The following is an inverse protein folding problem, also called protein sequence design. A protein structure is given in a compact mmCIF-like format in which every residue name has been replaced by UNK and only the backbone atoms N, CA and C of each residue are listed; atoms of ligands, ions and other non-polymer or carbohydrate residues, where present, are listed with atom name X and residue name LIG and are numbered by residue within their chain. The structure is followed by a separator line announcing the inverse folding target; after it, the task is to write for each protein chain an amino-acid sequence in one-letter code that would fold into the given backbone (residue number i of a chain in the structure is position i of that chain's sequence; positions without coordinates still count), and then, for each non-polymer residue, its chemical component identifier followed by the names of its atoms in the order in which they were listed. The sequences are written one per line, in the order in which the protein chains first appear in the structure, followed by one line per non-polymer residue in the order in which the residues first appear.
data_IF_996904366016
#
_entry.id   IF_996904366016
#
_cell.length_a   1.000
_cell.length_b   1.000
_cell.length_c   1.000
_cell.angle_alpha   90.00
_cell.angle_beta   90.00
_cell.angle_gamma   90.00
#
_symmetry.space_group_name_H-M   'P 1'
#
loop_
_entity.id
_entity.type
_entity.pdbx_description
1 polymer ?
#
# COMPACT_ATOMS: atom_id res chain seq x y z
N UNK A 1 8.43 15.23 6.98
CA UNK A 1 9.31 15.10 6.27
C UNK A 1 9.40 15.33 5.11
N UNK A 2 10.06 15.93 4.28
CA UNK A 2 10.04 16.31 2.58
C UNK A 2 11.01 15.71 1.92
N UNK A 3 10.57 14.61 1.02
CA UNK A 3 11.19 13.41 0.41
C UNK A 3 12.06 14.14 -0.65
N UNK A 4 13.36 13.89 -0.40
CA UNK A 4 14.20 14.50 -1.23
C UNK A 4 15.02 13.56 -2.82
N UNK A 5 14.53 12.17 -2.39
CA UNK A 5 14.66 11.66 -3.50
C UNK A 5 13.90 11.51 -5.41
N UNK A 6 14.78 12.03 -5.66
CA UNK A 6 14.07 11.75 -7.20
C UNK A 6 14.17 10.39 -8.02
N UNK A 7 13.26 9.81 -8.65
CA UNK A 7 13.24 8.81 -9.52
C UNK A 7 12.76 8.73 -10.68
N UNK A 8 13.51 9.45 -11.78
CA UNK A 8 13.60 9.91 -13.47
C UNK A 8 12.74 9.11 -14.11
N UNK A 9 13.23 7.84 -13.44
CA UNK A 9 12.22 6.24 -14.18
C UNK A 9 10.48 6.14 -13.67
N UNK A 10 10.17 6.89 -12.76
CA UNK A 10 9.07 6.80 -12.52
C UNK A 10 8.03 8.28 -13.06
N UNK A 11 8.17 8.88 -14.06
CA UNK A 11 8.03 9.97 -14.74
C UNK A 11 6.81 9.53 -15.59
N UNK A 12 6.12 10.25 -15.57
CA UNK A 12 4.43 9.07 -16.46
C UNK A 12 4.49 7.65 -16.59
N UNK A 13 5.02 7.05 -15.55
CA UNK A 13 4.83 5.72 -15.47
C UNK A 13 3.12 5.94 -14.78
N UNK A 14 2.01 4.98 -14.87
CA UNK A 14 0.65 4.88 -14.43
C UNK A 14 1.03 3.60 -13.00
N UNK A 15 0.68 4.94 -11.74
CA UNK A 15 0.63 4.17 -10.55
C UNK A 15 -0.65 3.54 -10.20
N UNK A 16 -1.15 2.27 -9.79
CA UNK A 16 -2.79 2.42 -9.12
C UNK A 16 -2.18 1.93 -7.65
N UNK A 17 -3.09 2.82 -6.78
CA UNK A 17 -3.22 2.27 -5.24
C UNK A 17 -4.60 2.31 -4.65
N UNK A 18 -4.85 1.21 -3.75
CA UNK A 18 -6.30 0.73 -2.78
C UNK A 18 -5.61 1.40 -1.56
N UNK A 19 -6.67 1.86 -1.15
CA UNK A 19 -6.54 2.94 -0.04
C UNK A 19 -5.59 3.97 0.40
N UNK A 20 -6.03 5.07 -1.20
CA UNK A 20 -5.38 5.87 -1.12
C UNK A 20 -5.79 7.58 -0.79
N UNK A 21 -6.94 7.51 -0.11
CA UNK A 21 -7.07 8.48 0.37
C UNK A 21 -6.62 9.18 1.61
N UNK A 22 -6.36 8.31 2.74
CA UNK A 22 -5.83 9.18 4.11
C UNK A 22 -4.47 8.09 4.19
N UNK A 23 -3.83 8.69 5.48
CA UNK A 23 -2.52 8.10 6.05
C UNK A 23 -1.57 7.26 5.31
N UNK A 24 -1.31 6.23 5.14
CA UNK A 24 0.10 5.85 4.33
C UNK A 24 -0.21 6.15 2.79
N UNK A 25 -1.45 5.51 2.19
CA UNK A 25 -2.05 5.92 1.19
C UNK A 25 -2.40 7.20 0.98
N UNK A 26 -2.38 8.24 1.19
CA UNK A 26 -2.65 9.30 1.06
C UNK A 26 -1.29 9.98 0.55
N UNK A 27 0.03 9.64 1.59
CA UNK A 27 1.16 10.01 1.49
C UNK A 27 1.90 8.78 0.11
N UNK A 28 1.65 7.79 -0.13
CA UNK A 28 2.16 7.39 -1.41
C UNK A 28 1.56 7.91 -2.45
N UNK A 29 0.17 8.47 -2.70
CA UNK A 29 -0.41 8.91 -3.82
C UNK A 29 0.39 10.47 -3.99
N UNK A 30 0.66 10.93 -3.02
CA UNK A 30 1.27 12.21 -3.23
C UNK A 30 2.64 12.04 -3.37
N UNK A 31 3.52 11.28 -2.98
CA UNK A 31 4.67 10.63 -3.10
C UNK A 31 4.81 10.84 -4.71
N UNK A 32 3.71 9.95 -5.11
CA UNK A 32 4.46 9.23 -6.88
C UNK A 32 3.94 10.42 -7.47
N UNK A 33 2.54 11.36 -6.70
CA UNK A 33 2.42 12.70 -8.02
C UNK A 33 3.78 13.64 -8.21
N UNK A 34 4.37 13.86 -6.97
CA UNK A 34 5.50 14.68 -6.84
C UNK A 34 6.63 13.84 -7.88
N UNK A 35 6.96 12.72 -7.99
CA UNK A 35 7.58 12.09 -8.73
C UNK A 35 7.06 12.22 -10.58
N UNK A 36 5.98 13.19 -10.82
CA UNK A 36 5.47 12.98 -11.85
C UNK A 36 4.97 11.80 -12.91
N UNK A 37 4.49 10.88 -11.52
CA UNK A 37 3.94 9.92 -12.08
C UNK A 37 2.07 10.04 -12.17
N UNK A 38 1.96 9.17 -12.97
CA UNK A 38 0.14 9.29 -13.24
C UNK A 38 -0.27 8.08 -12.27
N UNK A 39 -1.14 9.11 -11.52
CA UNK A 39 -1.42 8.11 -9.82
C UNK A 39 -3.34 8.13 -10.07
N UNK A 40 -3.69 6.76 -10.22
CA UNK A 40 -5.48 6.17 -9.93
C UNK A 40 -5.17 5.60 -8.53
N UNK A 41 -5.91 6.13 -7.75
CA UNK A 41 -6.21 5.28 -6.41
C UNK A 41 -7.57 5.25 -6.22
N UNK A 42 -8.33 3.98 -5.40
CA UNK A 42 -9.23 3.94 -4.72
C UNK A 42 -9.32 3.87 -2.98
N UNK A 43 -10.43 4.33 -2.70
CA UNK A 43 -11.31 4.41 -1.34
C UNK A 43 -12.32 4.82 -0.99
N UNK A 44 -12.84 4.09 0.08
CA UNK A 44 -14.15 4.56 0.56
C UNK A 44 -14.49 5.40 0.93
N UNK A 45 -13.42 6.71 1.79
CA UNK A 45 -13.24 7.52 1.88
C UNK A 45 -13.48 8.15 0.64
N UNK A 46 -14.73 9.29 0.00
CA UNK A 46 -14.76 9.89 -1.01
C UNK A 46 -14.42 11.19 -0.83
N UNK A 47 -14.67 12.43 0.49
CA UNK A 47 -14.41 13.73 0.64
C UNK A 47 -13.27 14.04 1.12
N UNK A 48 -12.42 13.19 1.36
CA UNK A 48 -11.21 13.34 1.94
C UNK A 48 -10.24 12.75 0.80
N UNK A 49 -10.41 11.82 0.10
CA UNK A 49 -10.23 11.47 -1.10
C UNK A 49 -9.96 12.24 -2.32
N UNK A 50 -11.30 13.46 -2.82
CA UNK A 50 -11.65 14.28 -3.63
C UNK A 50 -11.04 15.97 -3.23
N UNK A 51 -10.97 15.78 -1.69
CA UNK A 51 -10.07 16.91 -1.19
C UNK A 51 -8.65 16.88 -1.78
N UNK A 52 -8.44 15.65 -1.49
CA UNK A 52 -6.25 15.01 -1.70
C UNK A 52 -6.47 15.82 -3.34
N UNK A 53 -6.96 14.86 -4.50
CA UNK A 53 -7.36 15.58 -5.84
C UNK A 53 -6.69 16.91 -5.73
N UNK A 54 -7.94 17.32 -5.47
CA UNK A 54 -7.81 18.32 -6.01
C UNK A 54 -6.70 19.87 -5.12
N UNK A 55 -5.95 18.82 -4.03
CA UNK A 55 -4.67 19.56 -3.11
C UNK A 55 -3.76 19.22 -4.25
N UNK A 56 -3.47 18.23 -5.45
CA UNK A 56 -2.64 17.65 -5.54
C UNK A 56 -3.14 18.14 -7.58
N UNK A 57 -3.81 18.49 -7.53
CA UNK A 57 -4.25 18.87 -9.03
C UNK A 57 -3.59 20.31 -9.57
N UNK A 58 -3.02 20.35 -10.70
CA UNK A 58 -2.58 21.58 -10.95
C UNK A 58 -1.39 22.19 -10.17
N UNK A 59 -0.70 21.06 -9.61
CA UNK A 59 0.49 21.58 -8.77
C UNK A 59 1.60 21.21 -10.00
N UNK A 60 2.65 22.60 -10.39
CA UNK A 60 3.55 22.16 -11.07
C UNK A 60 4.50 21.07 -11.37
N UNK A 61 4.81 20.23 -12.20
CA UNK A 61 5.36 19.50 -12.00
C UNK A 61 4.67 18.20 -11.46
N UNK A 62 3.44 17.91 -10.57
CA UNK A 62 3.14 16.53 -10.21
C UNK A 62 2.71 16.49 -11.72
N UNK A 63 2.48 14.82 -11.60
CA UNK A 63 1.83 14.00 -12.31
C UNK A 63 0.20 14.19 -12.52
N UNK A 64 -0.54 13.57 -13.33
CA UNK A 64 -2.22 13.40 -13.22
C UNK A 64 -2.47 12.44 -12.02
N UNK A 65 -3.49 13.10 -10.97
CA UNK A 65 -3.94 12.57 -10.09
C UNK A 65 -5.80 11.89 -10.34
N UNK A 66 -6.21 10.60 -10.43
CA UNK A 66 -7.46 10.22 -10.49
C UNK A 66 -8.03 9.46 -9.01
N UNK A 67 -9.07 9.87 -7.89
CA UNK A 67 -10.39 8.91 -7.73
C UNK A 67 -11.08 8.50 -7.77
N UNK A 68 -11.37 6.74 -7.75
CA UNK A 68 -12.66 6.31 -8.20
C UNK A 68 -13.08 5.74 -6.22
N UNK A 69 -14.17 5.94 -6.70
CA UNK A 69 -14.87 5.06 -5.01
C UNK A 69 -15.42 4.00 -5.02
N UNK A 70 -14.59 3.31 -4.12
CA UNK A 70 -14.68 1.90 -4.39
C UNK A 70 -14.38 0.97 -2.56
N UNK A 71 -15.47 -0.12 -2.62
CA UNK A 71 -15.11 -0.87 -1.70
C UNK A 71 -14.62 -2.04 -2.13
N UNK A 72 -13.24 -2.32 -1.33
CA UNK A 72 -12.39 -3.58 -2.08
C UNK A 72 -13.27 -4.67 -1.66
N UNK A 73 -14.02 -4.84 -1.21
CA UNK A 73 -15.03 -6.63 -0.76
C UNK A 73 -15.55 -6.59 -2.48
N UNK A 74 -15.78 -5.45 -3.15
CA UNK A 74 -16.75 -5.64 -4.28
C UNK A 74 -15.22 -5.67 -5.70
N UNK A 75 -15.00 -7.00 -5.75
CA UNK A 75 -13.44 -7.14 -6.59
C UNK A 75 -13.96 -7.34 -8.16
N UNK A 76 -15.58 -7.12 -8.22
CA UNK A 76 -15.60 -6.77 -10.02
C UNK A 76 -16.04 -5.29 -9.91
N UNK A 77 -15.96 -4.73 -9.19
CA UNK A 77 -15.71 -2.99 -8.70
C UNK A 77 -14.11 -2.75 -8.97
N UNK A 78 -13.51 -3.50 -8.31
CA UNK A 78 -12.12 -3.13 -8.19
C UNK A 78 -11.14 -3.21 -9.60
N UNK A 79 -11.72 -4.60 -10.15
CA UNK A 79 -11.02 -4.72 -11.69
C UNK A 79 -11.74 -4.22 -12.52
N UNK A 80 -12.82 -3.46 -12.61
CA UNK A 80 -13.45 -2.84 -13.73
C UNK A 80 -13.02 -1.20 -13.40
N UNK A 81 -12.46 -0.79 -11.99
CA UNK A 81 -11.74 0.73 -12.21
C UNK A 81 -10.25 0.54 -12.02
N UNK A 82 -9.66 -0.82 -12.66
CA UNK A 82 -8.12 -0.90 -12.56
C UNK A 82 -8.11 -0.80 -13.94
N UNK A 83 -9.03 -1.38 -14.77
CA UNK A 83 -9.27 -1.22 -16.41
C UNK A 83 -9.41 0.14 -16.64
N UNK A 84 -10.77 1.18 -16.03
CA UNK A 84 -10.65 2.15 -16.36
C UNK A 84 -9.67 2.82 -16.10
N UNK A 85 -9.02 3.53 -15.14
CA UNK A 85 -7.44 3.56 -14.97
C UNK A 85 -6.56 3.50 -15.91
N UNK A 86 -6.56 2.46 -16.45
CA UNK A 86 -5.93 2.00 -17.79
C UNK A 86 -5.56 2.69 -18.83
N UNK A 87 -6.93 2.82 -18.91
CA UNK A 87 -7.67 3.30 -20.28
C UNK A 87 -7.68 4.88 -20.45
N UNK A 88 -7.65 5.62 -19.13
CA UNK A 88 -7.17 6.70 -19.03
C UNK A 88 -6.01 7.58 -18.58
N UNK A 89 -5.29 6.88 -18.24
CA UNK A 89 -3.65 7.06 -17.73
C UNK A 89 -2.98 5.96 -18.96
N UNK A 90 -3.46 5.13 -19.11
CA UNK A 90 -2.39 4.38 -19.31
C UNK A 90 -1.79 2.99 -19.19
N UNK A 91 -1.43 2.33 -19.32
CA UNK A 91 -1.29 0.66 -19.22
C UNK A 91 -0.35 1.08 -17.54
N UNK A 92 -0.96 0.15 -16.59
CA UNK A 92 -0.59 0.45 -15.39
C UNK A 92 0.63 -0.34 -15.08
N UNK A 93 1.90 0.05 -14.99
CA UNK A 93 3.71 -0.02 -14.59
C UNK A 93 3.53 -0.81 -13.32
N UNK A 94 3.26 0.07 -11.95
CA UNK A 94 2.99 -0.12 -10.90
C UNK A 94 2.03 -0.24 -10.07
N UNK A 95 1.62 -1.16 -9.25
CA UNK A 95 0.41 -1.69 -8.10
C UNK A 95 0.72 -1.40 -6.70
N UNK A 96 0.59 -0.52 -5.66
CA UNK A 96 0.53 -0.72 -5.14
C UNK A 96 -0.85 -1.24 -3.63
N UNK A 97 -0.99 -2.18 -2.92
CA UNK A 97 -1.91 -3.13 -2.38
C UNK A 97 -1.94 -2.37 -1.07
N UNK A 98 -1.92 -1.16 -0.50
CA UNK A 98 -2.24 -0.36 0.76
C UNK A 98 -3.03 -1.10 1.82
N UNK A 99 -4.63 -0.90 0.97
CA UNK A 99 -5.37 -0.90 1.97
C UNK A 99 -5.75 -2.03 2.53
N UNK A 100 -5.91 -1.49 3.69
CA UNK A 100 -6.24 -2.89 5.28
C UNK A 100 -7.39 -2.03 6.23
N UNK A 101 -8.07 -2.53 7.22
CA UNK A 101 -8.31 -2.39 8.39
C UNK A 101 -8.02 -3.58 9.60
N UNK A 102 -7.37 -2.55 10.59
CA UNK A 102 -6.71 -3.01 11.92
C UNK A 102 -7.46 -2.95 13.13
N UNK A 103 -8.93 -3.24 12.87
CA UNK A 103 -10.19 -3.11 14.03
C UNK A 103 -9.92 -4.35 15.01
N UNK A 104 -9.73 -3.76 16.55
CA UNK A 104 -9.32 -4.97 17.16
C UNK A 104 -10.78 -5.99 17.35
N UNK A 105 -10.81 -6.83 17.85
CA UNK A 105 -11.59 -7.86 18.00
C UNK A 105 -11.32 -8.46 19.04
N UNK A 106 -11.94 -9.18 19.76
CA UNK A 106 -12.23 -10.02 20.74
C UNK A 106 -11.94 -11.95 20.28
N UNK A 107 -10.67 -12.64 20.24
CA UNK A 107 -10.74 -14.15 19.57
C UNK A 107 -12.02 -14.69 20.07
N UNK A 108 -12.68 -14.47 21.12
CA UNK A 108 -13.49 -15.63 21.76
C UNK A 108 -14.77 -15.31 21.09
N UNK A 109 -15.02 -14.13 20.53
CA UNK A 109 -16.56 -13.35 20.41
C UNK A 109 -15.95 -13.47 18.36
N UNK A 110 -15.73 -13.62 17.50
CA UNK A 110 -15.51 -13.28 16.07
C UNK A 110 -16.65 -14.44 15.42
N UNK A 111 -17.23 -14.12 14.79
CA UNK A 111 -18.10 -14.84 14.10
C UNK A 111 -17.40 -15.40 12.63
N UNK A 112 -17.72 -16.59 11.85
CA UNK A 112 -17.41 -16.84 10.48
C UNK A 112 -17.17 -15.68 9.61
N UNK A 113 -18.60 -15.09 9.37
CA UNK A 113 -18.81 -14.11 8.33
C UNK A 113 -17.88 -12.39 8.69
N UNK A 114 -17.31 -12.53 10.19
CA UNK A 114 -16.25 -11.24 10.78
C UNK A 114 -15.14 -11.80 10.13
N UNK A 115 -14.92 -13.17 10.11
CA UNK A 115 -13.57 -13.35 9.91
C UNK A 115 -13.46 -13.65 9.03
N UNK A 116 -14.48 -14.05 8.01
CA UNK A 116 -14.14 -13.59 5.87
C UNK A 116 -14.32 -12.46 5.79
N UNK A 117 -15.18 -11.60 6.25
CA UNK A 117 -14.90 -10.10 6.04
C UNK A 117 -13.69 -9.69 5.92
N UNK A 118 -13.02 -10.02 7.61
CA UNK A 118 -11.48 -8.95 7.81
C UNK A 118 -10.43 -9.98 6.62
N UNK A 119 -10.91 -10.85 6.36
CA UNK A 119 -9.41 -11.80 5.13
C UNK A 119 -9.89 -11.21 3.95
N UNK A 120 -11.68 -10.87 3.49
CA UNK A 120 -11.84 -9.83 2.27
C UNK A 120 -10.96 -8.36 2.13
N UNK A 121 -11.35 -7.66 3.07
CA UNK A 121 -10.62 -6.16 3.08
C UNK A 121 -9.07 -6.40 3.28
N UNK A 122 -8.69 -7.20 3.92
CA UNK A 122 -6.87 -7.36 4.50
C UNK A 122 -6.04 -8.34 3.36
N UNK A 123 -6.51 -9.13 2.69
CA UNK A 123 -5.78 -10.31 2.08
C UNK A 123 -6.62 -10.26 0.44
N UNK A 124 -7.77 -10.49 0.55
CA UNK A 124 -8.23 -11.10 -0.79
C UNK A 124 -8.04 -9.82 -2.45
N UNK A 125 -8.24 -8.83 -2.03
CA UNK A 125 -8.13 -7.59 -2.83
C UNK A 125 -6.76 -7.57 -3.36
N UNK A 126 -5.51 -8.02 -2.68
CA UNK A 126 -4.03 -7.82 -3.08
C UNK A 126 -3.98 -8.45 -4.23
N UNK A 127 -4.62 -9.73 -4.43
CA UNK A 127 -4.66 -11.35 -5.15
C UNK A 127 -5.06 -11.05 -6.64
N UNK A 128 -6.69 -9.96 -6.23
CA UNK A 128 -7.19 -10.11 -7.60
C UNK A 128 -6.92 -8.60 -8.32
N UNK A 129 -6.55 -8.02 -7.43
CA UNK A 129 -5.33 -6.61 -8.34
C UNK A 129 -4.22 -6.71 -8.57
N UNK A 130 -3.50 -7.86 -8.22
CA UNK A 130 -2.43 -8.11 -8.82
C UNK A 130 -2.68 -8.99 -10.18
N UNK A 131 -3.94 -9.97 -10.28
CA UNK A 131 -4.29 -10.46 -11.19
C UNK A 131 -5.19 -9.51 -12.55
N UNK A 132 -5.95 -8.59 -12.34
CA UNK A 132 -6.64 -7.34 -13.11
C UNK A 132 -5.19 -6.32 -13.72
N UNK A 133 -3.84 -6.06 -12.88
CA UNK A 133 -2.80 -5.63 -13.44
C UNK A 133 -2.05 -6.69 -14.26
N UNK A 134 -2.08 -7.56 -13.94
CA UNK A 134 -0.99 -8.63 -14.74
C UNK A 134 -0.86 -8.22 -16.28
N UNK A 135 -1.97 -8.42 -17.31
CA UNK A 135 -2.12 -8.28 -18.65
C UNK A 135 -1.14 -7.11 -19.17
N UNK A 136 -1.31 -5.61 -18.50
CA UNK A 136 -0.72 -4.27 -18.96
C UNK A 136 0.68 -4.49 -18.23
N UNK A 137 0.95 -4.87 -17.54
CA UNK A 137 2.29 -5.12 -16.41
C UNK A 137 2.97 -6.48 -17.73
N UNK A 138 2.85 -7.27 -18.25
CA UNK A 138 2.93 -8.39 -19.24
C UNK A 138 3.28 -7.41 -20.79
N UNK A 139 2.22 -7.09 -21.41
CA UNK A 139 2.13 -6.38 -22.50
C UNK A 139 3.28 -5.11 -22.49
N UNK A 140 3.51 -4.65 -21.24
CA UNK A 140 4.97 -3.77 -21.20
C UNK A 140 5.97 -4.44 -20.77
N UNK A 141 6.16 -5.23 -20.34
CA UNK A 141 7.66 -6.21 -20.72
C UNK A 141 8.35 -5.86 -19.09
N UNK A 142 7.56 -5.21 -18.38
CA UNK A 142 7.97 -4.61 -17.05
C UNK A 142 7.14 -4.60 -16.36
N UNK A 143 6.81 -4.30 -14.50
CA UNK A 143 5.52 -4.12 -13.21
C UNK A 143 6.33 -4.15 -12.22
N UNK A 144 6.08 -3.33 -11.30
CA UNK A 144 6.19 -3.51 -9.74
C UNK A 144 5.05 -3.81 -8.98
N UNK A 145 4.78 -4.47 -8.18
CA UNK A 145 3.72 -4.80 -7.55
C UNK A 145 4.31 -4.48 -5.88
N UNK A 146 3.85 -3.80 -5.15
CA UNK A 146 4.13 -3.40 -3.43
C UNK A 146 2.77 -4.06 -2.78
N UNK A 147 2.92 -4.99 -1.87
CA UNK A 147 2.20 -5.22 -0.84
C UNK A 147 2.18 -4.66 0.33
N UNK A 148 1.39 -4.30 1.14
CA UNK A 148 1.72 -3.91 2.23
C UNK A 148 1.39 -4.84 3.17
N UNK A 149 2.68 -5.29 3.90
CA UNK A 149 2.57 -5.94 4.59
C UNK A 149 2.05 -5.22 5.96
N UNK A 150 2.61 -5.91 7.70
CA UNK A 150 2.81 -5.42 9.06
C UNK A 150 3.79 -5.67 9.46
N UNK A 151 3.99 -5.16 10.77
CA UNK A 151 5.36 -5.89 11.44
C UNK A 151 4.30 -6.28 12.43
N UNK A 152 3.14 -6.23 12.76
CA UNK A 152 1.93 -6.67 13.67
C UNK A 152 2.42 -8.24 13.91
N UNK A 153 2.56 -9.14 13.01
CA UNK A 153 2.64 -10.47 13.29
C UNK A 153 3.90 -10.87 13.28
N UNK A 154 4.58 -10.00 13.28
CA UNK A 154 5.92 -10.48 13.64
C UNK A 154 6.75 -10.01 15.09
N UNK A 155 5.82 -9.24 15.52
CA UNK A 155 6.14 -8.69 16.90
C UNK A 155 4.96 -9.56 17.53
N UNK A 156 3.94 -10.50 16.98
CA UNK A 156 3.24 -11.55 17.91
C UNK A 156 2.04 -10.68 18.21
N UNK A 157 1.53 -9.26 17.69
CA UNK A 157 0.88 -8.55 18.74
C UNK A 157 -0.58 -9.04 18.52
N UNK A 158 -1.93 -9.38 19.56
CA UNK A 158 -2.60 -9.83 20.00
C UNK A 158 -3.82 -8.96 19.58
N UNK A 159 -5.09 -9.23 19.85
CA UNK A 159 -6.12 -8.26 19.87
C UNK A 159 -6.78 -8.12 18.23
N UNK A 160 -5.85 -8.94 17.32
CA UNK A 160 -6.78 -8.78 16.03
C UNK A 160 -6.01 -9.50 14.69
N UNK A 161 -6.57 -11.55 15.58
CA UNK A 161 -5.93 -12.40 14.79
C UNK A 161 -5.98 -12.71 13.54
N UNK A 162 -7.96 -12.08 13.10
CA UNK A 162 -7.57 -11.73 10.66
C UNK A 162 -7.06 -10.67 10.36
N UNK A 163 -6.26 -9.90 11.06
CA UNK A 163 -5.40 -8.67 10.22
C UNK A 163 -4.24 -9.30 10.67
N UNK A 164 -3.90 -10.02 11.22
CA UNK A 164 -2.36 -10.43 11.73
C UNK A 164 -2.14 -11.71 10.89
N UNK A 165 -3.21 -12.85 10.89
CA UNK A 165 -3.42 -13.70 9.85
C UNK A 165 -3.41 -13.18 8.40
N UNK A 166 -3.71 -12.28 7.87
CA UNK A 166 -3.87 -11.20 6.56
C UNK A 166 -2.69 -11.36 6.23
N UNK A 167 -1.82 -10.18 7.15
CA UNK A 167 -0.46 -9.36 6.81
C UNK A 167 0.28 -10.93 6.63
N UNK A 168 0.33 -11.87 8.13
CA UNK A 168 1.02 -13.12 7.41
C UNK A 168 1.37 -13.13 5.67
N UNK A 169 -0.07 -14.14 5.56
CA UNK A 169 -0.47 -14.57 4.21
C UNK A 169 -0.32 -13.92 3.08
N UNK A 170 -0.19 -12.54 3.20
CA UNK A 170 0.54 -11.26 2.35
C UNK A 170 2.23 -11.51 1.65
N UNK A 171 2.91 -11.78 3.32
CA UNK A 171 3.90 -12.12 2.60
C UNK A 171 4.91 -13.28 1.62
N UNK A 172 3.48 -14.66 1.77
CA UNK A 172 3.08 -15.81 0.89
C UNK A 172 3.12 -15.42 -0.02
N UNK A 173 1.95 -14.62 -0.84
CA UNK A 173 0.49 -14.16 -1.63
C UNK A 173 2.58 -13.28 -2.36
N UNK A 174 3.11 -12.64 -1.75
CA UNK A 174 4.30 -11.90 -2.68
C UNK A 174 5.32 -12.88 -3.13
N UNK A 175 5.82 -13.78 -2.66
CA UNK A 175 6.81 -14.51 -3.20
C UNK A 175 5.93 -15.67 -4.12
N UNK A 176 4.57 -16.05 -3.98
CA UNK A 176 4.06 -16.90 -4.94
C UNK A 176 4.20 -15.97 -6.12
N UNK A 177 3.37 -14.71 -6.08
CA UNK A 177 3.31 -14.07 -7.24
C UNK A 177 4.56 -13.53 -7.49
N UNK A 178 5.22 -13.40 -7.26
CA UNK A 178 7.26 -13.28 -7.64
C UNK A 178 6.94 -14.40 -8.43
N UNK A 179 7.45 -14.94 -8.33
CA UNK A 179 7.47 -16.67 -8.89
C UNK A 179 7.21 -16.59 -10.14
N UNK A 180 5.25 -16.41 -10.40
CA UNK A 180 4.72 -16.74 -11.45
C UNK A 180 5.22 -15.51 -12.66
N UNK A 181 5.15 -14.23 -11.76
CA UNK A 181 5.41 -13.05 -12.59
C UNK A 181 6.65 -13.03 -12.87
N UNK A 182 8.04 -13.25 -12.34
CA UNK A 182 8.88 -12.97 -12.61
C UNK A 182 9.42 -13.53 -13.95
N UNK A 183 8.90 -14.09 -15.07
CA UNK A 183 9.39 -14.60 -16.47
C UNK A 183 8.74 -13.34 -17.26
N UNK A 184 7.87 -12.73 -16.93
CA UNK A 184 7.59 -11.72 -17.58
C UNK A 184 8.00 -9.94 -17.04
N UNK A 185 8.88 -10.20 -16.05
CA UNK A 185 9.62 -8.94 -15.44
C UNK A 185 9.30 -7.96 -14.36
N UNK A 186 7.89 -8.80 -13.99
CA UNK A 186 7.03 -7.85 -12.77
C UNK A 186 7.54 -8.50 -11.68
N UNK A 187 8.02 -7.63 -11.07
CA UNK A 187 8.60 -8.05 -9.60
C UNK A 187 7.74 -7.29 -8.56
N UNK A 188 7.47 -8.20 -7.45
CA UNK A 188 7.01 -8.29 -6.48
C UNK A 188 7.18 -8.77 -5.18
N UNK A 189 7.49 -7.52 -4.51
CA UNK A 189 7.65 -7.33 -2.99
C UNK A 189 6.58 -6.87 -1.63
N UNK A 190 7.11 -7.42 -1.06
CA UNK A 190 6.31 -6.71 0.13
C UNK A 190 7.03 -5.48 1.22
N UNK A 191 5.91 -4.50 1.17
CA UNK A 191 6.57 -3.35 2.02
C UNK A 191 6.14 -3.31 3.96
N UNK A 192 7.08 -3.54 4.56
CA UNK A 192 6.50 -4.53 6.10
C UNK A 192 6.18 -3.09 7.38
N UNK A 193 5.37 -1.79 7.39
CA UNK A 193 5.53 -1.05 8.11
C UNK A 193 5.35 -1.40 9.22
N UNK A 194 6.54 -0.57 9.90
CA UNK A 194 6.06 -0.32 11.67
C UNK A 194 5.04 0.14 11.86
N UNK A 195 5.20 1.05 13.27
CA UNK A 195 3.95 1.76 13.71
C UNK A 195 4.00 3.43 13.65
N UNK A 196 3.21 3.10 12.00
CA UNK A 196 3.23 4.83 11.31
C UNK A 196 2.52 5.70 11.78
N UNK A 197 3.09 6.92 12.21
CA UNK A 197 2.16 7.77 12.72
C UNK A 197 1.21 8.21 11.92
N UNK A 198 -0.12 7.73 11.71
CA UNK A 198 -1.07 8.51 10.47
C UNK A 198 -1.84 9.24 11.90
N UNK A 199 -2.51 10.12 10.79
CA UNK A 199 -3.42 10.69 11.99
C UNK A 199 -4.90 10.04 12.45
N UNK A 200 -4.69 9.13 12.12
CA UNK A 200 -5.97 7.58 12.78
C UNK A 200 -5.19 7.27 13.76
N UNK A 201 -3.69 6.65 13.47
CA UNK A 201 -2.97 6.67 15.78
C UNK A 201 -3.09 7.42 15.99
N UNK A 202 -2.77 8.63 15.55
CA UNK A 202 -2.21 9.52 16.85
C UNK A 202 -3.53 9.88 17.57
N UNK A 203 -4.99 10.07 16.72
CA UNK A 203 -5.81 10.01 17.59
C UNK A 203 -7.13 8.94 18.37
N UNK A 204 -6.21 7.87 17.53
CA UNK A 204 -7.30 6.59 18.40
C UNK A 204 -6.33 5.26 18.92
N UNK A 205 -4.76 5.23 18.97
CA UNK A 205 -4.13 4.28 19.58
C UNK A 205 -2.78 4.80 20.03
N UNK A 206 -2.09 6.15 19.87
CA UNK A 206 -1.12 6.75 20.19
C UNK A 206 -1.05 7.33 21.49
N UNK A 207 -2.02 6.46 22.83
CA UNK A 207 -1.92 6.87 24.18
C UNK A 207 -0.34 6.87 24.99
N UNK A 208 -0.15 7.31 26.26
CA UNK A 208 1.30 6.86 26.32
C UNK A 208 1.52 5.58 26.60
N UNK A 209 0.62 4.52 27.38
CA UNK A 209 1.48 3.34 26.99
C UNK A 209 1.97 3.04 25.35
N UNK A 210 1.33 3.40 24.31
CA UNK A 210 1.47 3.28 23.47
C UNK A 210 2.69 3.75 22.73
N UNK A 211 3.24 5.21 23.65
CA UNK A 211 4.38 6.08 23.36
C UNK A 211 5.51 5.63 23.78
N UNK A 212 5.55 4.91 25.16
CA UNK A 212 6.39 3.83 26.05
C UNK A 212 6.50 2.79 24.83
N UNK A 213 5.80 2.04 24.45
CA UNK A 213 6.08 0.89 23.44
C UNK A 213 6.89 0.87 22.84
N UNK A 214 6.23 1.82 21.50
CA UNK A 214 7.47 2.74 20.63
C UNK A 214 8.52 3.05 21.01
N UNK A 215 8.82 3.88 22.17
CA UNK A 215 10.37 4.23 22.35
C UNK A 215 10.89 2.90 23.13
N UNK A 216 10.07 1.84 23.35
CA UNK A 216 11.38 0.67 23.87
C UNK A 216 11.38 0.15 22.67
N UNK A 217 10.58 -0.10 21.67
CA UNK A 217 9.93 -1.09 20.64
C UNK A 217 11.60 -0.87 19.58
N UNK A 218 11.47 0.69 19.17
CA UNK A 218 11.89 1.18 18.12
C UNK A 218 13.55 1.35 18.58
N UNK A 219 14.63 1.38 17.50
CA UNK A 219 16.10 1.66 17.99
C UNK A 219 16.01 3.20 17.60
N UNK A 220 15.88 3.55 16.21
CA UNK A 220 15.61 5.08 15.90
C UNK A 220 14.19 5.70 16.75
N UNK A 221 14.55 6.62 17.71
CA UNK A 221 13.85 7.65 18.55
C UNK A 221 12.72 7.90 18.04
N UNK A 222 13.02 8.54 16.36
CA UNK A 222 11.62 9.24 15.60
C UNK A 222 10.56 8.55 15.30
N UNK A 223 9.70 9.72 15.20
CA UNK A 223 8.45 9.11 14.87
C UNK A 223 8.49 8.37 13.60
N UNK A 224 7.42 7.51 13.37
CA UNK A 224 7.68 6.89 11.81
C UNK A 224 6.89 7.21 11.16
N UNK A 225 7.02 8.14 10.41
CA UNK A 225 5.81 9.08 9.66
C UNK A 225 5.45 8.18 8.17
N UNK A 226 4.31 8.63 8.29
CA UNK A 226 4.07 7.96 6.50
C UNK A 226 4.52 8.40 5.32
N UNK A 227 5.56 9.33 4.98
CA UNK A 227 6.67 9.69 4.04
C UNK A 227 7.84 8.54 4.08
N UNK A 228 8.17 8.10 5.50
CA UNK A 228 9.08 6.93 5.33
C UNK A 228 8.64 5.86 4.57
N UNK A 229 7.74 5.32 5.17
CA UNK A 229 6.78 3.76 4.04
C UNK A 229 6.75 4.63 2.88
N UNK A 230 6.31 5.76 1.84
CA UNK A 230 6.51 5.98 0.85
C UNK A 230 7.92 6.47 0.13
N UNK A 231 8.64 6.61 0.99
CA UNK A 231 10.43 6.86 0.09
C UNK A 231 10.80 5.18 0.36
N UNK A 232 10.42 4.16 0.40
CA UNK A 232 10.65 3.25 0.36
C UNK A 232 9.98 2.60 -1.00
N UNK A 233 8.74 2.96 -1.00
CA UNK A 233 7.64 2.22 -1.84
C UNK A 233 8.43 2.88 -3.07
N UNK A 234 8.36 4.21 -3.26
CA UNK A 234 8.88 5.08 -4.88
C UNK A 234 10.49 4.24 -5.02
N UNK A 235 11.59 3.67 -4.08
CA UNK A 235 12.57 3.12 -4.51
C UNK A 235 12.05 1.71 -4.95
N UNK A 236 11.01 1.07 -4.59
CA UNK A 236 10.85 -0.37 -5.21
C UNK A 236 9.87 -0.29 -6.01
N UNK A 237 9.10 0.49 -6.37
CA UNK A 237 8.88 1.12 -7.95
C UNK A 237 9.54 1.76 -8.95
N UNK A 238 10.91 2.09 -8.24
CA UNK A 238 11.70 2.55 -9.61
C UNK A 238 12.49 1.56 -10.11
N UNK A 239 13.35 1.71 -11.42
CA UNK A 239 13.96 0.80 -12.20
C UNK A 239 15.27 0.82 -11.13
N UNK A 240 16.23 1.72 -10.27
CA UNK A 240 16.99 1.03 -9.46
C UNK A 240 16.84 -0.20 -8.79
N UNK A 241 15.34 -0.35 -8.20
CA UNK A 241 15.11 -1.89 -7.66
C UNK A 241 14.63 -3.31 -8.54
N UNK A 242 15.14 -3.14 -9.71
CA UNK A 242 15.41 -3.64 -10.88
C UNK A 242 16.10 -5.69 -10.68
N UNK A 243 16.36 -5.68 -9.54
CA UNK A 243 16.50 -7.03 -8.94
C UNK A 243 16.21 -7.45 -7.45
N UNK A 244 14.99 -6.46 -7.47
CA UNK A 244 14.19 -6.70 -6.05
C UNK A 244 13.10 -7.03 -6.03
N UNK A 245 13.04 -8.41 -5.78
CA UNK A 245 11.68 -9.17 -5.91
C UNK A 245 11.28 -10.09 -5.05
N UNK A 246 10.45 -10.90 -4.49
CA UNK A 246 9.71 -11.72 -3.43
C UNK A 246 10.79 -11.58 -2.05
N UNK A 247 10.98 -10.15 -1.71
CA UNK A 247 11.43 -9.56 -0.47
C UNK A 247 10.94 -9.05 0.06
N UNK A 248 10.61 -9.15 1.60
CA UNK A 248 10.04 -8.36 2.35
C UNK A 248 10.90 -7.08 2.90
N UNK A 249 10.74 -5.91 2.78
CA UNK A 249 11.16 -4.55 2.82
C UNK A 249 10.71 -3.86 4.51
N UNK A 250 11.58 -3.64 5.52
CA UNK A 250 10.68 -3.62 6.92
C UNK A 250 11.57 -2.48 6.74
N UNK A 251 10.24 -1.34 7.23
CA UNK A 251 10.29 -0.01 7.58
C UNK A 251 10.11 0.46 8.88
N UNK A 252 10.29 0.23 9.92
CA UNK A 252 9.78 0.06 11.20
C UNK A 252 10.75 0.92 12.64
N UNK A 253 11.50 1.47 11.83
CA UNK A 253 12.67 2.14 12.83
C UNK A 253 13.62 1.14 13.41
N UNK A 254 13.85 -0.17 12.99
CA UNK A 254 14.07 -1.15 13.85
C UNK A 254 13.62 -1.94 14.92
N UNK A 255 12.56 -2.15 14.80
CA UNK A 255 11.67 -2.66 15.95
C UNK A 255 11.10 -4.19 15.42
N UNK A 256 11.68 -5.12 14.90
CA UNK A 256 11.49 -6.40 14.40
C UNK A 256 13.22 -6.69 13.70
#
# INVERSE_FOLDING_TARGET
MTLTNQYPSLKGKTVFVSGGGSGIGASLVESFCQQGAKVAFVDIQEDVSAALVDRLGGVPGNGEVRFYPCDLTDIERLQSLIALAASELGAISVLINNAANDTRHDFQNVSPEQWDKCLAVNLRHHFFAAQAVYPYMKELGAGSIINLGSMSWHAGQGGMPGYTSSKAAIEGLTRGLARDMGPDRIRVNCLVPGWVMTEKQLNERVDEVAREAIDKGQSVKDPLMPESISAMALFLASDDASMCTAQNFIVDGGWI
#
